data_IF_801365670359
#
_entry.id   IF_801365670359
#
_cell.length_a   1.000
_cell.length_b   1.000
_cell.length_c   1.000
_cell.angle_alpha   90.00
_cell.angle_beta   90.00
_cell.angle_gamma   90.00
#
_symmetry.space_group_name_H-M   'P 1'
#
loop_
_entity.id
_entity.type
_entity.pdbx_description
1 polymer ?
#
# COMPACT_ATOMS: atom_id res chain seq x y z
N UNK A 1 4.13 4.96 65.79
CA UNK A 1 3.15 5.09 65.32
C UNK A 1 3.31 6.42 64.65
N UNK A 2 3.50 7.93 64.83
CA UNK A 2 4.03 9.35 63.57
C UNK A 2 5.08 8.88 62.69
N UNK A 3 6.02 8.38 63.01
CA UNK A 3 7.32 7.97 62.41
C UNK A 3 6.60 7.43 61.34
N UNK A 4 6.40 6.43 61.42
CA UNK A 4 6.03 5.15 60.51
C UNK A 4 4.61 6.02 58.95
N UNK A 5 4.03 6.73 59.60
CA UNK A 5 2.65 7.59 59.07
C UNK A 5 3.66 8.57 58.49
N UNK A 6 5.18 9.13 58.88
CA UNK A 6 5.53 9.97 58.37
C UNK A 6 6.47 9.72 56.68
N UNK A 7 6.94 8.72 57.07
CA UNK A 7 7.20 7.75 56.15
C UNK A 7 6.90 7.05 54.82
N UNK A 8 5.60 6.54 55.16
CA UNK A 8 4.58 6.31 54.30
C UNK A 8 4.19 7.45 53.64
N UNK A 9 4.08 8.59 54.12
CA UNK A 9 3.11 9.93 53.17
C UNK A 9 5.01 10.44 52.17
N UNK A 10 5.68 10.18 52.76
CA UNK A 10 6.99 10.53 51.68
C UNK A 10 7.15 9.39 50.57
N UNK A 11 6.76 8.66 51.03
CA UNK A 11 7.23 7.07 49.88
C UNK A 11 5.58 7.54 48.64
N UNK A 12 4.34 8.15 49.41
CA UNK A 12 3.36 8.19 48.36
C UNK A 12 3.69 9.79 47.64
N UNK A 13 4.19 10.58 48.07
CA UNK A 13 4.71 11.84 47.62
C UNK A 13 5.88 11.54 46.48
N UNK A 14 6.65 10.85 46.57
CA UNK A 14 7.84 10.52 45.77
C UNK A 14 7.03 9.55 44.76
N UNK A 15 6.53 8.28 44.82
CA UNK A 15 5.40 7.64 43.71
C UNK A 15 4.94 8.79 43.20
N UNK A 16 3.97 9.56 43.86
CA UNK A 16 3.37 10.71 43.17
C UNK A 16 4.37 11.40 41.74
N UNK A 17 5.54 11.96 42.40
CA UNK A 17 6.25 12.94 41.54
C UNK A 17 6.72 11.51 40.72
N UNK A 18 7.57 10.64 41.06
CA UNK A 18 7.96 9.74 39.84
C UNK A 18 6.56 9.38 38.67
N UNK A 19 5.30 9.49 38.89
CA UNK A 19 3.84 9.19 37.84
C UNK A 19 4.00 10.53 37.52
N UNK A 20 3.95 11.68 37.86
CA UNK A 20 4.16 13.43 37.39
C UNK A 20 5.28 13.43 36.45
N UNK A 21 6.13 12.37 36.77
CA UNK A 21 7.87 12.76 35.84
C UNK A 21 7.54 11.96 35.01
N UNK A 22 7.35 11.17 35.04
CA UNK A 22 6.78 9.66 34.13
C UNK A 22 5.99 10.14 33.27
N UNK A 23 4.64 11.13 33.07
CA UNK A 23 3.62 11.72 32.01
C UNK A 23 4.57 12.54 31.58
N UNK A 24 5.08 13.74 32.04
CA UNK A 24 6.06 14.87 31.82
C UNK A 24 6.79 14.45 30.98
N UNK A 25 7.46 12.99 30.83
CA UNK A 25 8.74 12.43 30.01
C UNK A 25 8.57 12.01 29.21
N UNK A 26 6.92 11.45 29.01
CA UNK A 26 6.42 10.49 27.88
C UNK A 26 5.43 11.79 27.09
N UNK A 27 5.20 13.14 27.87
CA UNK A 27 3.95 13.99 27.00
C UNK A 27 5.06 15.11 27.01
N UNK A 28 5.91 14.81 25.67
CA UNK A 28 6.12 15.66 24.50
C UNK A 28 4.88 16.24 24.05
N UNK A 29 4.57 17.04 24.04
CA UNK A 29 3.03 17.89 23.60
C UNK A 29 3.01 17.41 22.09
N UNK A 30 2.37 16.68 21.69
CA UNK A 30 2.33 16.24 19.88
C UNK A 30 1.54 16.63 19.26
N UNK A 31 2.02 17.45 18.19
CA UNK A 31 1.71 18.23 17.24
C UNK A 31 1.05 17.87 15.61
N UNK A 32 0.45 17.76 15.36
CA UNK A 32 -0.64 17.24 13.61
C UNK A 32 0.04 17.96 12.71
N UNK A 33 0.70 17.25 12.06
CA UNK A 33 1.44 17.05 10.39
C UNK A 33 0.90 16.71 9.86
N UNK A 34 1.00 17.28 8.57
CA UNK A 34 0.41 16.69 7.29
C UNK A 34 1.52 16.40 6.09
N UNK A 35 1.63 15.80 5.31
CA UNK A 35 2.52 15.33 3.81
C UNK A 35 2.09 14.84 2.55
N UNK A 36 1.90 15.18 1.48
CA UNK A 36 1.28 14.80 0.64
C UNK A 36 2.65 14.61 -0.94
N UNK A 37 2.17 13.33 -1.25
CA UNK A 37 3.16 13.46 -2.96
C UNK A 37 2.68 12.97 -3.77
N UNK A 38 3.12 12.65 -5.25
CA UNK A 38 2.66 12.05 -6.18
C UNK A 38 3.19 11.72 -6.89
N UNK A 39 4.46 11.11 -6.64
CA UNK A 39 5.65 10.08 -7.69
C UNK A 39 5.58 8.83 -6.92
N UNK A 40 4.84 8.45 -6.40
CA UNK A 40 5.06 6.83 -6.16
C UNK A 40 3.48 6.38 -6.45
N UNK A 41 3.30 5.23 -7.08
CA UNK A 41 1.97 4.17 -7.85
C UNK A 41 1.37 5.08 -8.48
N UNK A 42 1.65 6.06 -8.93
CA UNK A 42 0.85 6.91 -9.49
C UNK A 42 -0.15 7.64 -9.19
N UNK A 43 -0.21 7.75 -8.08
CA UNK A 43 -1.45 8.40 -7.27
C UNK A 43 -0.92 8.75 -6.16
N UNK A 44 -2.11 10.33 -5.63
CA UNK A 44 -1.78 10.93 -4.91
C UNK A 44 -1.67 10.04 -3.20
N UNK A 45 0.00 10.46 -2.97
CA UNK A 45 -0.02 10.12 -1.19
C UNK A 45 -0.37 10.87 -0.68
N UNK A 46 -1.62 10.67 0.57
CA UNK A 46 -1.20 12.02 1.83
C UNK A 46 -1.01 11.23 2.81
N UNK A 47 -0.56 11.85 3.71
CA UNK A 47 -0.43 11.06 5.29
C UNK A 47 -0.39 12.71 6.21
N UNK A 48 -0.96 11.90 7.47
CA UNK A 48 -1.42 12.83 8.18
C UNK A 48 -0.94 11.97 9.90
N UNK A 49 -0.05 12.22 10.67
CA UNK A 49 1.00 12.10 11.54
C UNK A 49 1.00 13.14 13.29
N UNK A 50 1.17 12.21 13.73
CA UNK A 50 1.63 12.98 15.12
C UNK A 50 3.58 13.26 15.53
N UNK A 51 3.75 14.51 15.72
CA UNK A 51 5.31 14.40 15.98
C UNK A 51 5.40 15.31 16.72
N UNK A 52 6.75 15.17 17.75
CA UNK A 52 7.14 16.50 18.84
C UNK A 52 7.22 17.45 18.13
N UNK A 53 8.47 17.30 16.67
CA UNK A 53 8.56 18.63 16.30
C UNK A 53 8.34 18.37 14.88
N UNK A 54 8.07 19.23 13.98
CA UNK A 54 8.24 19.55 12.21
C UNK A 54 9.37 18.75 11.46
N UNK A 55 10.41 18.98 12.55
CA UNK A 55 11.60 18.37 12.13
C UNK A 55 11.86 16.73 11.95
N UNK A 56 11.69 16.48 13.21
CA UNK A 56 10.82 15.05 13.33
C UNK A 56 10.13 13.98 11.99
N UNK A 57 9.15 14.97 11.94
CA UNK A 57 7.91 14.51 11.18
C UNK A 57 8.52 14.57 9.61
N UNK A 58 9.57 15.50 9.75
CA UNK A 58 9.81 15.52 8.25
C UNK A 58 10.97 14.25 7.73
N UNK A 59 11.44 14.15 8.86
CA UNK A 59 12.46 13.06 8.42
C UNK A 59 11.68 11.86 9.11
N UNK A 60 10.79 10.98 9.57
CA UNK A 60 9.68 10.25 9.16
C UNK A 60 9.40 10.23 7.70
N UNK A 61 8.68 11.42 7.29
CA UNK A 61 8.70 11.30 5.72
C UNK A 61 9.09 11.14 5.00
N UNK A 62 10.62 11.08 4.90
CA UNK A 62 11.77 10.69 4.13
C UNK A 62 12.20 9.51 3.64
N UNK A 63 11.79 8.84 4.89
CA UNK A 63 11.87 7.53 5.87
C UNK A 63 11.00 6.73 4.97
N UNK A 64 9.87 7.14 5.10
CA UNK A 64 8.76 6.97 4.76
C UNK A 64 8.34 6.35 3.03
N UNK A 65 9.05 7.88 2.43
CA UNK A 65 9.13 8.00 0.79
C UNK A 65 9.75 7.19 -0.01
N UNK A 66 10.91 6.98 1.14
CA UNK A 66 12.09 5.59 0.35
C UNK A 66 12.07 4.84 0.02
N UNK A 67 10.69 4.34 1.78
CA UNK A 67 9.83 2.55 1.85
C UNK A 67 8.90 2.87 0.49
N UNK A 68 7.99 3.79 0.32
CA UNK A 68 7.04 3.69 -0.81
C UNK A 68 7.60 3.58 -2.30
N UNK A 69 8.64 4.37 -1.94
CA UNK A 69 9.69 3.94 -3.09
C UNK A 69 10.12 2.52 -4.08
N UNK A 70 10.57 2.16 -3.01
CA UNK A 70 11.45 1.02 -2.91
C UNK A 70 10.68 0.12 -3.41
N UNK A 71 8.55 -0.08 -2.90
CA UNK A 71 7.92 -0.73 -3.11
C UNK A 71 7.08 -0.42 -4.22
N UNK A 72 7.08 0.73 -5.06
CA UNK A 72 6.74 1.15 -5.80
C UNK A 72 7.91 0.16 -7.20
N UNK A 73 9.13 0.67 -7.16
CA UNK A 73 10.15 -0.13 -7.86
C UNK A 73 10.35 -1.59 -8.08
N UNK A 74 9.56 -2.50 -6.80
CA UNK A 74 9.40 -3.57 -6.98
C UNK A 74 8.51 -4.23 -7.08
N UNK A 75 7.59 -3.82 -7.27
CA UNK A 75 6.13 -3.87 -8.16
C UNK A 75 6.00 -3.37 -9.54
N UNK A 76 6.71 -2.95 -9.72
CA UNK A 76 6.73 -2.56 -11.00
C UNK A 76 6.79 -3.54 -12.17
N UNK A 77 5.66 -3.14 -13.24
CA UNK A 77 5.94 -4.67 -14.62
C UNK A 77 5.97 -3.98 -15.68
N UNK A 78 6.77 -2.31 -15.75
CA UNK A 78 7.01 -1.34 -17.12
C UNK A 78 8.45 -1.31 -16.95
N UNK A 79 9.04 -1.13 -15.73
CA UNK A 79 10.30 -0.47 -16.10
C UNK A 79 11.42 -0.96 -15.42
N UNK A 80 12.72 -1.42 -15.55
CA UNK A 80 14.02 -1.61 -15.30
C UNK A 80 14.92 -1.11 -14.26
N UNK A 81 14.73 -1.54 -13.05
CA UNK A 81 15.77 -1.06 -11.67
C UNK A 81 17.07 -0.90 -11.54
N UNK A 82 18.39 -0.43 -11.58
CA UNK A 82 19.60 -1.15 -11.68
C UNK A 82 19.91 -1.97 -10.50
N UNK A 83 20.23 -3.03 -10.08
CA UNK A 83 20.22 -3.99 -9.07
C UNK A 83 19.03 -4.58 -8.27
N UNK A 84 18.22 -4.43 -9.08
CA UNK A 84 16.76 -4.71 -8.27
C UNK A 84 15.89 -6.00 -9.81
N UNK A 85 15.98 -7.38 -8.65
CA UNK A 85 14.83 -7.94 -10.05
C UNK A 85 13.29 -7.90 -9.28
N UNK A 86 12.71 -7.05 -10.19
CA UNK A 86 11.11 -6.47 -9.88
C UNK A 86 10.07 -7.58 -10.18
N UNK A 87 9.22 -6.70 -10.62
CA UNK A 87 8.00 -7.98 -11.22
C UNK A 87 8.04 -7.80 -12.96
N UNK A 88 8.67 -6.81 -13.52
CA UNK A 88 9.03 -7.02 -14.79
C UNK A 88 10.27 -7.98 -15.14
N UNK A 89 11.44 -8.20 -14.40
CA UNK A 89 12.16 -8.76 -14.74
C UNK A 89 11.26 -10.65 -14.66
N UNK A 90 10.57 -11.07 -13.46
CA UNK A 90 10.17 -11.79 -13.65
C UNK A 90 9.16 -12.51 -14.54
N UNK A 91 8.37 -11.71 -15.83
CA UNK A 91 7.74 -11.23 -16.99
C UNK A 91 8.69 -11.50 -17.91
N UNK A 92 9.81 -10.91 -18.10
CA UNK A 92 10.50 -10.57 -18.81
C UNK A 92 11.21 -12.08 -18.89
N UNK A 93 11.38 -12.86 -18.20
CA UNK A 93 11.84 -14.03 -17.97
C UNK A 93 11.09 -15.28 -18.19
N UNK A 94 9.28 -15.36 -18.33
CA UNK A 94 8.39 -16.47 -18.38
C UNK A 94 8.83 -17.27 -19.41
N UNK A 95 8.75 -18.65 -19.06
CA UNK A 95 9.32 -19.44 -19.99
C UNK A 95 10.59 -19.76 -20.41
N UNK A 96 12.02 -19.33 -19.76
CA UNK A 96 12.93 -19.13 -20.11
C UNK A 96 14.09 -19.55 -18.58
N UNK A 97 13.77 -18.74 -17.72
CA UNK A 97 14.20 -19.29 -16.28
C UNK A 97 13.74 -19.02 -15.06
N UNK A 98 13.78 -19.35 -13.99
CA UNK A 98 13.96 -18.73 -12.53
C UNK A 98 14.39 -17.49 -12.37
N UNK A 99 13.87 -16.25 -11.53
CA UNK A 99 14.00 -15.06 -11.34
C UNK A 99 14.27 -15.34 -9.23
N UNK A 100 16.02 -15.09 -9.58
CA UNK A 100 16.19 -14.26 -8.02
C UNK A 100 15.24 -13.29 -7.77
N UNK A 101 14.91 -12.78 -6.61
CA UNK A 101 13.91 -11.82 -6.10
C UNK A 101 14.43 -11.70 -4.52
N UNK A 102 13.58 -10.84 -3.86
CA UNK A 102 13.83 -9.85 -2.92
C UNK A 102 12.46 -11.07 -2.27
N UNK A 103 12.28 -11.14 -0.85
CA UNK A 103 11.15 -11.97 -0.13
C UNK A 103 10.07 -11.34 -0.07
N UNK A 104 9.97 -9.72 -0.15
CA UNK A 104 9.07 -9.18 -0.16
C UNK A 104 7.76 -9.05 -1.44
N UNK A 105 8.24 -9.75 -2.69
CA UNK A 105 7.93 -9.79 -3.81
C UNK A 105 7.22 -11.40 -3.50
N UNK A 106 7.89 -12.39 -3.11
CA UNK A 106 7.72 -13.48 -2.45
C UNK A 106 6.49 -13.70 -1.82
N UNK A 107 6.26 -13.05 -0.74
CA UNK A 107 5.54 -12.54 0.19
C UNK A 107 3.91 -12.16 -0.54
N UNK A 108 3.87 -11.05 -1.19
CA UNK A 108 3.05 -10.33 -2.13
C UNK A 108 2.30 -11.43 -3.31
N UNK A 109 3.23 -12.31 -3.65
CA UNK A 109 2.91 -13.19 -4.73
C UNK A 109 1.62 -14.48 -3.94
N UNK A 110 2.36 -14.55 -2.83
CA UNK A 110 1.51 -15.61 -1.98
C UNK A 110 0.42 -15.46 -1.76
N UNK A 111 0.14 -13.36 -1.38
CA UNK A 111 -0.90 -13.27 -1.25
C UNK A 111 -1.57 -13.03 -2.13
N UNK A 112 -1.36 -12.88 -3.16
CA UNK A 112 -1.96 -12.99 -4.69
C UNK A 112 -2.52 -14.27 -5.24
N UNK A 113 -1.74 -15.73 -4.62
CA UNK A 113 -2.17 -16.92 -4.77
C UNK A 113 -3.60 -17.14 -4.44
N UNK A 114 -3.25 -16.91 -2.44
CA UNK A 114 -4.16 -16.99 -1.32
C UNK A 114 -5.43 -16.14 -1.20
N UNK A 115 -5.55 -15.26 -2.57
CA UNK A 115 -7.18 -14.01 -3.19
C UNK A 115 -7.17 -14.74 -4.02
N UNK A 116 -6.76 -15.35 -5.16
CA UNK A 116 -7.30 -16.27 -6.18
C UNK A 116 -8.24 -17.46 -5.38
N UNK A 117 -8.03 -17.84 -4.34
CA UNK A 117 -8.10 -19.20 -3.82
C UNK A 117 -9.51 -18.70 -3.38
N UNK A 118 -9.51 -17.58 -2.42
CA UNK A 118 -10.62 -16.98 -1.61
C UNK A 118 -11.57 -16.61 -2.32
N UNK A 119 -11.22 -16.07 -3.65
CA UNK A 119 -12.31 -15.18 -4.22
C UNK A 119 -12.97 -16.03 -5.41
N UNK A 120 -12.54 -17.42 -5.58
CA UNK A 120 -13.25 -18.19 -6.66
C UNK A 120 -12.16 -18.21 -8.52
N UNK A 121 -10.96 -17.74 -8.09
CA UNK A 121 -10.84 -17.19 -9.40
C UNK A 121 -10.65 -15.80 -9.84
N UNK A 122 -11.88 -14.99 -9.07
CA UNK A 122 -12.09 -13.78 -9.37
C UNK A 122 -11.17 -12.30 -8.93
N UNK A 123 -9.89 -13.03 -8.21
CA UNK A 123 -8.83 -11.94 -8.14
C UNK A 123 -7.59 -12.81 -8.88
N UNK A 124 -7.02 -12.88 -9.90
CA UNK A 124 -6.18 -13.50 -10.18
C UNK A 124 -4.77 -12.29 -10.73
N UNK A 125 -3.72 -12.34 -10.48
CA UNK A 125 -2.21 -12.06 -10.04
C UNK A 125 -1.46 -11.99 -12.09
N UNK A 126 -2.34 -13.30 -12.45
CA UNK A 126 -1.39 -14.00 -13.64
C UNK A 126 -2.30 -13.37 -14.64
N UNK A 127 -3.13 -12.34 -14.48
CA UNK A 127 -3.87 -11.55 -15.91
C UNK A 127 -3.24 -10.80 -16.66
N UNK A 128 -1.89 -10.58 -16.49
CA UNK A 128 -0.85 -9.75 -17.20
C UNK A 128 -0.79 -9.48 -18.41
N UNK A 129 -1.16 -11.01 -19.21
CA UNK A 129 -1.42 -11.08 -21.00
C UNK A 129 -2.77 -10.59 -21.21
N UNK A 130 -3.41 -10.89 -20.35
CA UNK A 130 -4.85 -9.59 -21.18
C UNK A 130 -4.72 -8.06 -20.84
N UNK A 131 -3.81 -7.68 -19.37
CA UNK A 131 -4.72 -6.34 -18.88
C UNK A 131 -3.53 -5.97 -19.51
N UNK A 132 -2.50 -6.47 -19.98
CA UNK A 132 -1.45 -5.64 -21.33
C UNK A 132 -2.44 -5.26 -22.44
N UNK A 133 -3.26 -6.21 -23.23
CA UNK A 133 -4.04 -5.12 -24.00
C UNK A 133 -4.96 -4.31 -23.56
N UNK A 134 -5.42 -4.43 -22.99
CA UNK A 134 -6.32 -3.58 -22.17
C UNK A 134 -5.40 -2.28 -21.81
N UNK A 135 -4.65 -1.80 -21.39
CA UNK A 135 -3.55 -1.20 -21.19
C UNK A 135 -2.94 -0.24 -22.36
N UNK A 136 -2.53 -1.10 -23.77
CA UNK A 136 -2.11 -0.30 -25.16
C UNK A 136 -3.66 0.95 -25.58
N UNK A 137 -4.76 -0.58 -25.48
CA UNK A 137 -6.16 0.16 -25.91
C UNK A 137 -6.04 1.50 -25.24
N UNK A 138 -5.92 1.40 -24.13
CA UNK A 138 -6.31 2.70 -23.25
C UNK A 138 -5.59 3.62 -23.47
N UNK A 139 -4.15 3.37 -23.45
CA UNK A 139 -3.51 4.65 -23.81
C UNK A 139 -2.92 4.98 -25.08
N UNK A 140 -3.66 4.25 -26.30
CA UNK A 140 -3.96 4.82 -27.22
C UNK A 140 -4.91 5.66 -27.23
N UNK A 141 -6.14 5.69 -26.64
CA UNK A 141 -7.93 6.07 -26.59
C UNK A 141 -7.25 6.89 -26.02
N UNK A 142 -6.55 7.51 -24.67
CA UNK A 142 -6.24 8.08 -23.79
C UNK A 142 -5.42 9.43 -24.75
N UNK A 143 -4.46 8.95 -25.85
CA UNK A 143 -3.83 10.11 -26.78
C UNK A 143 -4.63 10.49 -27.92
N UNK A 144 -5.74 9.82 -28.56
CA UNK A 144 -6.56 9.98 -29.50
C UNK A 144 -8.00 9.30 -28.85
N UNK A 145 -8.83 10.47 -28.24
CA UNK A 145 -10.04 9.80 -27.99
C UNK A 145 -11.38 9.78 -29.34
N UNK A 146 -10.78 10.45 -30.64
CA UNK A 146 -11.65 9.79 -31.65
C UNK A 146 -11.53 8.70 -32.10
N UNK A 147 -10.28 8.18 -31.96
CA UNK A 147 -9.87 7.09 -32.59
C UNK A 147 -10.05 5.69 -31.62
N UNK A 148 -10.33 6.03 -30.36
CA UNK A 148 -10.68 5.30 -29.13
C UNK A 148 -11.29 3.69 -29.55
N UNK A 149 -10.47 2.73 -29.20
CA UNK A 149 -11.34 1.30 -29.78
C UNK A 149 -11.47 0.41 -28.64
N UNK A 150 -12.13 -0.59 -29.08
CA UNK A 150 -12.02 -2.22 -28.14
C UNK A 150 -11.57 -2.88 -28.10
N UNK A 151 -10.18 -3.59 -27.75
CA UNK A 151 -9.58 -4.79 -28.05
C UNK A 151 -10.22 -5.94 -28.76
N UNK A 152 -10.10 -6.33 -29.49
CA UNK A 152 -10.38 -8.10 -30.70
C UNK A 152 -10.64 -8.40 -29.24
N UNK A 153 -12.30 -9.66 -29.54
CA UNK A 153 -12.45 -10.47 -28.30
C UNK A 153 -11.41 -11.59 -28.64
N UNK A 154 -10.97 -12.16 -29.39
CA UNK A 154 -10.58 -13.25 -30.02
C UNK A 154 -8.70 -13.14 -29.51
N UNK A 155 -8.56 -11.65 -29.66
CA UNK A 155 -7.30 -11.24 -28.54
C UNK A 155 -6.68 -11.63 -27.18
N UNK A 156 -8.46 -10.95 -26.91
CA UNK A 156 -8.46 -11.49 -24.94
C UNK A 156 -8.42 -12.77 -25.07
N UNK A 157 -8.97 -13.97 -25.90
CA UNK A 157 -10.08 -15.16 -25.54
C UNK A 157 -8.42 -15.46 -25.44
N UNK A 158 -7.16 -15.21 -26.70
CA UNK A 158 -6.14 -16.22 -26.57
C UNK A 158 -5.15 -15.93 -25.39
N UNK A 159 -5.29 -14.29 -25.19
CA UNK A 159 -4.51 -14.14 -24.19
C UNK A 159 -4.73 -14.83 -22.82
N UNK A 160 -6.23 -14.51 -22.84
CA UNK A 160 -6.51 -15.59 -21.33
C UNK A 160 -6.44 -17.18 -21.10
N UNK A 161 -6.26 -17.54 -22.31
CA UNK A 161 -5.19 -18.79 -22.03
C UNK A 161 -4.41 -19.20 -21.17
N UNK A 162 -3.67 -18.05 -21.47
CA UNK A 162 -2.18 -17.88 -20.51
C UNK A 162 -2.17 -16.98 -19.08
N UNK A 163 -3.57 -17.35 -18.13
CA UNK A 163 -3.60 -16.86 -16.63
C UNK A 163 -3.92 -17.67 -15.84
N UNK A 164 -2.97 -19.02 -15.78
CA UNK A 164 -3.11 -20.43 -14.66
C UNK A 164 -2.41 -19.55 -13.66
N UNK A 165 -2.87 -19.33 -12.70
CA UNK A 165 -2.44 -19.07 -11.27
C UNK A 165 -0.93 -20.21 -10.73
N UNK A 166 -1.85 -21.15 -11.07
CA UNK A 166 -0.81 -22.66 -11.13
C UNK A 166 0.63 -22.46 -11.95
N UNK A 167 1.29 -21.66 -13.15
CA UNK A 167 2.14 -21.90 -13.68
C UNK A 167 3.09 -20.66 -13.32
N UNK A 168 2.63 -20.01 -11.89
CA UNK A 168 3.59 -19.42 -10.44
C UNK A 168 4.21 -20.66 -9.37
N UNK A 169 5.48 -20.68 -10.34
CA UNK A 169 6.47 -21.52 -9.41
C UNK A 169 7.37 -20.72 -8.32
N UNK A 170 7.21 -20.64 -7.07
CA UNK A 170 7.97 -20.33 -6.03
C UNK A 170 9.10 -21.36 -5.45
N UNK A 171 10.00 -20.93 -5.84
CA UNK A 171 10.77 -21.45 -4.30
C UNK A 171 11.33 -20.55 -3.16
N UNK A 172 11.15 -20.86 -2.14
CA UNK A 172 11.41 -19.90 -0.73
C UNK A 172 12.67 -20.36 -0.46
N UNK A 173 13.32 -21.36 -0.75
CA UNK A 173 14.65 -21.75 -0.12
C UNK A 173 15.38 -21.19 -0.84
N UNK A 174 15.39 -20.68 -2.77
CA UNK A 174 16.40 -20.18 -3.19
C UNK A 174 15.73 -18.92 -3.74
N UNK A 175 14.71 -18.23 -2.84
CA UNK A 175 13.81 -17.23 -3.12
C UNK A 175 14.02 -16.77 -4.49
N UNK A 176 13.24 -18.01 -5.47
CA UNK A 176 12.83 -18.06 -6.87
C UNK A 176 11.84 -17.86 -7.12
N UNK A 177 11.38 -16.75 -8.10
CA UNK A 177 9.81 -17.04 -9.00
C UNK A 177 10.28 -17.53 -10.97
N UNK A 178 9.78 -18.45 -10.83
CA UNK A 178 9.74 -18.89 -12.44
C UNK A 178 8.13 -18.72 -12.81
N UNK A 179 7.88 -18.06 -13.81
CA UNK A 179 6.47 -18.79 -14.51
C UNK A 179 6.66 -19.61 -15.73
N UNK A 180 6.22 -21.27 -15.60
CA UNK A 180 5.99 -22.20 -16.53
C UNK A 180 5.95 -21.75 -17.84
N UNK A 181 4.79 -21.14 -18.26
CA UNK A 181 4.05 -20.28 -19.44
C UNK A 181 4.82 -19.23 -20.07
N UNK A 182 5.58 -19.56 -21.31
CA UNK A 182 6.31 -18.45 -21.68
C UNK A 182 5.21 -16.62 -22.16
N UNK A 183 4.24 -17.05 -22.52
CA UNK A 183 3.71 -16.24 -22.77
C UNK A 183 2.48 -15.75 -21.63
N UNK A 184 2.60 -16.15 -20.27
CA UNK A 184 1.90 -15.44 -18.76
C UNK A 184 3.10 -14.30 -18.57
N UNK A 185 1.63 -13.55 -18.23
CA UNK A 185 2.77 -12.31 -16.98
C UNK A 185 1.96 -12.11 -15.60
N UNK A 186 2.60 -11.67 -15.36
CA UNK A 186 2.23 -11.17 -13.93
C UNK A 186 1.66 -9.54 -13.89
N UNK A 187 0.54 -9.09 -13.25
CA UNK A 187 -0.21 -7.87 -13.15
C UNK A 187 -0.23 -7.87 -11.27
N UNK A 188 0.21 -7.11 -10.81
CA UNK A 188 -0.27 -6.84 -8.91
C UNK A 188 -0.89 -5.56 -9.12
N UNK A 189 -1.35 -5.06 -9.88
CA UNK A 189 -1.79 -3.67 -9.41
C UNK A 189 -3.09 -4.02 -8.86
N UNK A 190 -3.56 -4.80 -8.77
CA UNK A 190 -4.88 -5.12 -7.98
C UNK A 190 -4.62 -4.84 -6.42
N UNK A 191 -3.54 -5.66 -6.33
CA UNK A 191 -2.79 -5.90 -4.45
C UNK A 191 -1.77 -4.93 -3.76
N UNK A 192 -1.21 -4.62 -4.94
CA UNK A 192 0.26 -4.36 -4.85
C UNK A 192 0.23 -2.80 -3.86
N UNK A 193 -0.64 -2.08 -4.37
CA UNK A 193 -0.37 -0.61 -3.57
C UNK A 193 -0.93 -1.05 -2.18
N UNK A 194 -2.14 -1.62 -1.73
CA UNK A 194 -2.50 -2.36 -0.28
C UNK A 194 -1.69 -2.72 0.32
N UNK A 195 -1.15 -3.18 -0.41
CA UNK A 195 0.20 -4.39 0.55
C UNK A 195 1.38 -3.51 0.54
N UNK A 196 1.67 -2.66 0.24
CA UNK A 196 2.66 -1.97 0.25
C UNK A 196 2.71 -0.59 1.33
N UNK A 197 1.33 -0.39 1.29
CA UNK A 197 0.75 0.62 2.41
C UNK A 197 0.57 -0.09 3.60
N UNK A 198 0.50 -1.24 3.94
CA UNK A 198 0.20 -2.07 4.75
C UNK A 198 1.78 -2.64 5.54
N UNK A 199 2.89 -2.78 4.47
CA UNK A 199 4.30 -2.92 4.87
C UNK A 199 4.94 -1.35 5.28
N UNK A 200 4.45 -0.44 4.37
CA UNK A 200 5.22 0.95 4.61
C UNK A 200 4.50 1.14 6.14
N UNK A 201 3.24 1.02 6.75
CA UNK A 201 2.20 1.74 8.18
C UNK A 201 3.18 0.38 9.14
N UNK A 202 3.59 -0.86 9.00
CA UNK A 202 4.28 -1.41 10.09
C UNK A 202 5.31 -1.23 9.91
N UNK A 203 6.68 -0.87 8.87
CA UNK A 203 7.80 -0.14 9.13
C UNK A 203 8.15 0.95 10.23
N UNK A 204 6.97 2.29 9.65
CA UNK A 204 6.66 3.10 10.31
C UNK A 204 6.57 2.68 12.07
N UNK A 205 5.77 2.09 12.35
CA UNK A 205 5.28 1.41 13.22
C UNK A 205 6.48 0.57 14.14
N UNK A 206 7.23 -0.26 13.81
CA UNK A 206 7.95 -1.06 14.01
C UNK A 206 9.28 -0.60 14.31
N UNK A 207 10.17 -0.24 13.19
CA UNK A 207 11.26 0.46 13.02
C UNK A 207 11.59 2.18 13.23
N UNK A 208 10.58 2.83 13.25
CA UNK A 208 10.25 4.05 13.53
C UNK A 208 9.85 4.81 14.88
N UNK A 209 8.91 3.70 14.96
CA UNK A 209 8.78 4.49 16.43
C UNK A 209 7.16 4.75 16.57
N UNK A 210 6.70 5.04 15.24
CA UNK A 210 5.22 5.93 15.31
C UNK A 210 4.00 5.61 15.86
N UNK A 211 3.57 6.05 16.31
CA UNK A 211 2.33 5.57 17.26
C UNK A 211 0.84 6.08 16.98
N UNK A 212 1.12 7.31 16.14
CA UNK A 212 -0.43 8.18 15.52
C UNK A 212 -0.22 8.30 14.18
N UNK A 213 -0.32 7.95 13.12
CA UNK A 213 -0.12 8.30 11.95
C UNK A 213 -1.74 7.65 10.95
N UNK A 214 -2.24 8.18 9.89
CA UNK A 214 -2.69 7.78 8.51
C UNK A 214 -2.44 7.81 7.48
N UNK A 215 -2.67 7.29 6.81
CA UNK A 215 -1.88 6.90 5.58
C UNK A 215 -3.05 6.73 4.10
N UNK A 216 -3.35 7.48 3.61
CA UNK A 216 -4.28 7.47 1.99
C UNK A 216 -3.18 7.32 1.17
N UNK A 217 -3.32 6.12 0.31
CA UNK A 217 -2.44 6.31 -0.67
C UNK A 217 -3.40 5.74 -1.71
N UNK A 218 -3.74 6.72 -3.22
CA UNK A 218 -4.58 6.48 -4.27
C UNK A 218 -6.08 5.74 -3.58
N UNK A 219 -6.88 6.50 -2.36
CA UNK A 219 -7.99 5.60 -1.69
C UNK A 219 -7.31 4.17 -0.81
N UNK A 220 -6.14 3.51 -1.07
CA UNK A 220 -5.61 2.61 0.29
C UNK A 220 -5.49 2.81 1.49
N UNK A 221 -6.48 2.97 2.49
CA UNK A 221 -5.98 3.71 3.52
C UNK A 221 -5.81 2.72 5.06
N UNK A 222 -4.60 3.17 5.88
CA UNK A 222 -4.11 2.25 6.63
C UNK A 222 -3.89 3.01 7.87
N UNK A 223 -3.39 3.24 8.83
CA UNK A 223 -3.88 3.66 10.03
C UNK A 223 -2.89 3.14 11.44
N UNK A 224 -1.93 3.58 11.99
CA UNK A 224 -1.63 3.31 13.01
C UNK A 224 -2.02 4.14 14.44
N UNK A 225 -2.47 3.46 15.41
CA UNK A 225 -2.99 3.99 16.59
C UNK A 225 -4.28 4.67 16.08
N UNK A 226 -4.68 5.81 17.07
CA UNK A 226 -5.76 6.33 17.01
C UNK A 226 -5.38 7.84 17.11
N UNK A 227 -5.86 8.96 17.69
CA UNK A 227 -5.67 10.18 18.19
C UNK A 227 -4.34 10.36 19.52
N UNK A 228 -3.81 11.22 19.63
CA UNK A 228 -3.03 10.42 21.13
C UNK A 228 -4.06 11.31 22.17
N UNK A 229 -5.04 11.76 21.75
CA UNK A 229 -6.48 11.98 22.62
C UNK A 229 -7.16 10.74 23.22
N UNK A 230 -6.83 9.67 22.44
CA UNK A 230 -7.68 8.30 22.27
C UNK A 230 -8.68 8.21 21.16
N UNK A 231 -9.29 9.48 20.82
CA UNK A 231 -10.38 9.25 19.65
C UNK A 231 -9.68 8.41 18.66
N UNK A 232 -10.58 7.86 17.96
CA UNK A 232 -10.17 7.17 16.50
C UNK A 232 -10.23 7.96 15.24
N UNK A 233 -9.46 7.57 14.34
CA UNK A 233 -9.49 8.48 12.94
C UNK A 233 -11.07 8.32 12.23
N UNK A 234 -11.19 9.49 11.84
CA UNK A 234 -12.65 9.25 10.75
C UNK A 234 -12.22 9.59 9.47
N UNK A 235 -12.47 8.29 8.52
CA UNK A 235 -12.28 8.23 7.06
C UNK A 235 -13.54 8.73 6.53
N UNK A 236 -13.29 9.42 5.60
CA UNK A 236 -14.40 9.44 4.69
C UNK A 236 -14.57 8.65 3.37
N UNK A 237 -15.29 7.86 3.35
CA UNK A 237 -15.46 6.99 2.07
C UNK A 237 -16.38 8.04 0.65
N UNK A 238 -15.90 8.21 -0.21
CA UNK A 238 -16.56 8.99 -1.55
C UNK A 238 -17.81 7.89 -1.97
N UNK A 239 -18.70 8.43 -1.72
CA UNK A 239 -19.93 7.28 -2.48
C UNK A 239 -19.71 7.17 -4.10
N UNK A 240 -19.61 6.36 -4.84
CA UNK A 240 -19.35 6.30 -6.02
C UNK A 240 -20.58 6.87 -7.04
N UNK A 241 -21.83 7.15 -6.41
CA UNK A 241 -22.83 7.51 -7.08
C UNK A 241 -22.86 9.24 -7.18
N UNK A 242 -22.43 9.92 -6.26
CA UNK A 242 -21.84 11.13 -6.01
C UNK A 242 -20.64 11.53 -6.66
N UNK A 243 -20.14 11.57 -7.52
CA UNK A 243 -18.51 11.20 -8.70
C UNK A 243 -18.76 12.37 -9.19
N UNK A 244 -20.27 13.02 -10.16
CA UNK A 244 -20.13 13.63 -10.92
C UNK A 244 -19.90 15.05 -10.21
N UNK A 245 -19.02 15.95 -10.95
CA UNK A 245 -19.20 17.42 -10.78
C UNK A 245 -20.00 17.92 -11.06
N UNK A 246 -20.79 17.70 -11.37
CA UNK A 246 -22.33 18.54 -12.33
C UNK A 246 -23.51 17.63 -11.84
N UNK A 247 -24.77 18.25 -11.45
CA UNK A 247 -25.86 17.43 -11.33
C UNK A 247 -26.16 17.03 -12.84
N UNK A 248 -26.58 15.83 -13.10
CA UNK A 248 -26.95 15.54 -14.17
C UNK A 248 -28.33 15.50 -14.48
N UNK A 249 -28.78 15.96 -15.53
CA UNK A 249 -30.53 16.48 -15.85
C UNK A 249 -31.47 15.49 -15.33
N UNK A 250 -30.91 14.26 -14.86
CA UNK A 250 -31.47 12.99 -14.42
C UNK A 250 -31.73 13.02 -12.94
N UNK A 251 -30.44 13.57 -12.17
CA UNK A 251 -30.14 13.10 -10.75
C UNK A 251 -31.42 14.35 -10.32
N UNK A 252 -31.58 15.69 -11.34
CA UNK A 252 -32.26 16.60 -10.82
C UNK A 252 -33.57 16.23 -10.66
N UNK A 253 -33.96 15.39 -11.25
CA UNK A 253 -35.38 14.54 -11.23
C UNK A 253 -35.93 14.06 -10.12
N UNK A 254 -35.25 13.77 -9.07
CA UNK A 254 -34.80 12.86 -8.16
C UNK A 254 -35.08 13.52 -7.02
N UNK A 255 -34.90 14.86 -6.55
CA UNK A 255 -35.11 15.24 -5.32
C UNK A 255 -36.57 15.93 -5.60
N UNK A 256 -37.37 15.62 -5.95
CA UNK A 256 -38.41 15.97 -5.49
C UNK A 256 -39.54 15.28 -5.08
#
# INVERSE_FOLDING_TARGET
MEKKRQIAAVLILLALIGVIAYRHSTGKDLEKYEASFFDVFDTQTQIIGYASSKEQFSEQMSLIKDKFQYYNDLYDIYHDYEGMNNIKIINDNAGIQPVKVDEEIIELLKLGITMDEKTDGNMNIAMGSVLSIWHDYREAGSEDPDSAELPPMDELERAAEHTDIHDIVIDEEASTVYLTDPDMSLDVGSIGKGYAVQKVAEYAKNELGIQYMLFSVGGNVCAIGGHPNGSAWAVGIQNPCLLYTSPSPRDMRRSR
#
